data_IF_038762779497
#
_entry.id   IF_038762779497
#
_cell.length_a   1.000
_cell.length_b   1.000
_cell.length_c   1.000
_cell.angle_alpha   90.00
_cell.angle_beta   90.00
_cell.angle_gamma   90.00
#
_symmetry.space_group_name_H-M   'P 1'
#
loop_
_entity.id
_entity.type
_entity.pdbx_description
1 polymer ?
#
# COMPACT_ATOMS: atom_id res chain seq x y z
N UNK A 1 -22.65 7.34 -14.62
CA UNK A 1 -20.96 7.45 -14.06
C UNK A 1 -20.54 6.69 -12.80
N UNK A 2 -21.08 7.21 -12.15
CA UNK A 2 -20.48 6.88 -10.16
C UNK A 2 -20.57 4.90 -10.51
N UNK A 3 -21.24 4.43 -10.57
CA UNK A 3 -21.20 2.74 -10.70
C UNK A 3 -20.45 2.36 -11.68
N UNK A 4 -19.90 3.11 -12.53
CA UNK A 4 -19.33 2.89 -13.66
C UNK A 4 -17.53 3.16 -13.00
N UNK A 5 -17.61 4.11 -12.83
CA UNK A 5 -16.00 4.96 -12.04
C UNK A 5 -15.71 3.79 -10.86
N UNK A 6 -16.38 3.45 -10.31
CA UNK A 6 -15.91 2.25 -8.69
C UNK A 6 -15.77 0.88 -9.70
N UNK A 7 -16.43 0.37 -10.68
CA UNK A 7 -16.60 -1.12 -11.39
C UNK A 7 -15.02 -0.95 -12.36
N UNK A 8 -14.85 0.35 -12.68
CA UNK A 8 -13.31 0.17 -13.45
C UNK A 8 -12.46 -0.15 -12.28
N UNK A 9 -12.04 0.83 -10.91
CA UNK A 9 -11.39 0.74 -10.02
C UNK A 9 -11.13 -0.78 -9.73
N UNK A 10 -12.70 -1.35 -9.48
CA UNK A 10 -12.44 -2.90 -8.91
C UNK A 10 -11.47 -3.45 -10.01
N UNK A 11 -12.01 -3.54 -11.43
CA UNK A 11 -11.26 -4.64 -12.44
C UNK A 11 -9.69 -4.03 -12.06
N UNK A 12 -9.39 -2.74 -12.05
CA UNK A 12 -7.86 -2.62 -12.14
C UNK A 12 -7.34 -3.21 -10.96
N UNK A 13 -8.09 -3.26 -9.81
CA UNK A 13 -7.31 -3.76 -8.45
C UNK A 13 -7.87 -5.71 -8.33
N UNK A 14 -8.25 -6.10 -9.18
CA UNK A 14 -8.54 -7.55 -9.40
C UNK A 14 -7.33 -8.27 -10.35
N UNK A 15 -6.56 -7.09 -11.46
CA UNK A 15 -5.96 -7.73 -11.85
C UNK A 15 -4.77 -7.46 -11.58
N UNK A 16 -4.48 -6.46 -10.54
CA UNK A 16 -3.27 -6.10 -10.28
C UNK A 16 -2.92 -7.02 -9.18
N UNK A 17 -3.75 -7.74 -8.56
CA UNK A 17 -3.56 -7.82 -7.21
C UNK A 17 -4.19 -8.81 -6.43
N UNK A 18 -4.44 -9.95 -6.65
CA UNK A 18 -4.77 -11.63 -5.67
C UNK A 18 -4.52 -11.58 -4.50
N UNK A 19 -3.84 -10.79 -3.56
CA UNK A 19 -3.61 -10.45 -2.45
C UNK A 19 -4.94 -9.38 -2.07
N UNK A 20 -4.76 -8.03 -2.47
CA UNK A 20 -5.85 -6.98 -2.35
C UNK A 20 -7.02 -7.74 -2.64
N UNK A 21 -7.48 -8.03 -4.08
CA UNK A 21 -8.64 -8.39 -4.51
C UNK A 21 -9.42 -9.44 -3.39
N UNK A 22 -8.88 -10.48 -2.96
CA UNK A 22 -9.61 -11.28 -2.04
C UNK A 22 -9.71 -10.94 -0.52
N UNK A 23 -8.92 -9.93 -0.41
CA UNK A 23 -9.14 -8.99 0.88
C UNK A 23 -9.94 -8.09 0.93
N UNK A 24 -10.34 -7.56 -0.24
CA UNK A 24 -11.19 -6.49 -0.10
C UNK A 24 -12.94 -7.31 -0.18
N UNK A 25 -13.02 -8.46 -0.36
CA UNK A 25 -14.16 -9.30 -0.69
C UNK A 25 -14.92 -9.45 1.28
N UNK A 26 -13.82 -9.36 2.00
CA UNK A 26 -14.40 -9.58 3.38
C UNK A 26 -14.30 -8.74 3.62
N UNK A 27 -14.32 -6.98 3.07
CA UNK A 27 -15.41 -5.90 4.00
C UNK A 27 -16.22 -5.90 4.12
N UNK A 28 -16.87 -5.18 4.64
CA UNK A 28 -18.96 -4.99 4.05
C UNK A 28 -18.97 -4.70 3.09
N UNK A 29 -20.08 -4.89 2.36
CA UNK A 29 -20.34 -4.48 0.89
C UNK A 29 -20.59 -3.02 0.70
N UNK A 30 -20.67 -2.24 1.47
CA UNK A 30 -21.36 -0.90 1.60
C UNK A 30 -19.45 -0.04 1.42
N UNK A 31 -18.04 -0.71 1.97
CA UNK A 31 -16.79 -0.48 2.34
C UNK A 31 -16.29 -0.57 0.70
N UNK A 32 -16.36 -1.96 0.35
CA UNK A 32 -16.00 -2.14 -1.47
C UNK A 32 -15.60 -0.68 -1.91
N UNK A 33 -16.62 -0.55 -2.65
CA UNK A 33 -16.38 0.27 -3.54
C UNK A 33 -15.27 1.61 -3.20
N UNK A 34 -15.38 1.96 -2.19
CA UNK A 34 -14.29 2.95 -1.96
C UNK A 34 -12.79 2.34 -1.32
N UNK A 35 -12.77 1.31 -1.29
CA UNK A 35 -11.76 0.69 -0.95
C UNK A 35 -10.86 0.42 -2.45
N UNK A 36 -11.76 0.02 -3.04
CA UNK A 36 -11.31 -0.01 -4.67
C UNK A 36 -10.90 1.97 -5.54
N UNK A 37 -11.66 1.91 -4.93
CA UNK A 37 -11.47 3.44 -5.42
C UNK A 37 -9.93 4.21 -4.94
N UNK A 38 -9.56 4.21 -3.79
CA UNK A 38 -8.40 4.49 -2.90
C UNK A 38 -7.19 3.17 -3.91
N UNK A 39 -7.62 2.28 -3.84
CA UNK A 39 -6.57 1.07 -4.44
C UNK A 39 -6.27 1.77 -6.06
N UNK A 40 -7.37 1.91 -6.67
CA UNK A 40 -7.35 2.38 -8.16
C UNK A 40 -6.76 3.74 -8.53
N UNK A 41 -6.61 4.73 -7.76
CA UNK A 41 -5.91 5.97 -7.93
C UNK A 41 -4.49 5.37 -7.70
N UNK A 42 -3.90 4.58 -6.36
CA UNK A 42 -2.97 4.74 -6.32
C UNK A 42 -2.73 3.63 -7.38
N UNK A 43 -2.67 2.58 -8.13
CA UNK A 43 -1.98 1.92 -8.89
C UNK A 43 -1.80 2.36 -10.05
N UNK A 44 -2.30 3.15 -10.54
CA UNK A 44 -2.55 4.28 -11.83
C UNK A 44 -1.31 5.44 -12.01
N UNK A 45 -1.27 5.76 -10.60
CA UNK A 45 0.08 6.88 -9.96
C UNK A 45 1.34 5.51 -10.80
N UNK A 46 1.47 4.71 -9.56
CA UNK A 46 2.37 3.77 -9.53
C UNK A 46 2.65 3.15 -11.13
N UNK A 47 1.66 3.15 -11.72
CA UNK A 47 1.82 2.52 -13.48
C UNK A 47 2.23 3.35 -13.78
N UNK A 48 2.39 4.85 -13.82
CA UNK A 48 2.72 6.09 -14.06
C UNK A 48 4.37 5.99 -14.05
N UNK A 49 4.68 5.66 -12.99
CA UNK A 49 6.22 5.84 -12.40
C UNK A 49 6.93 4.94 -12.90
N UNK A 50 6.47 3.58 -12.98
CA UNK A 50 7.11 2.01 -12.99
C UNK A 50 7.41 1.77 -14.20
N UNK A 51 5.45 1.38 -15.10
CA UNK A 51 5.68 0.78 -15.99
C UNK A 51 5.88 2.16 -17.53
N UNK A 52 5.43 3.75 -17.66
CA UNK A 52 5.61 4.06 -18.18
C UNK A 52 7.11 4.68 -18.32
N UNK A 53 8.00 4.83 -19.37
CA UNK A 53 9.10 5.04 -19.89
C UNK A 53 9.40 6.76 -20.29
N UNK A 54 8.17 7.12 -20.72
CA UNK A 54 8.22 8.39 -21.83
C UNK A 54 8.70 9.50 -20.94
N UNK A 55 9.31 10.84 -21.64
CA UNK A 55 9.92 12.34 -21.02
C UNK A 55 9.00 13.25 -20.43
N UNK A 56 7.82 12.51 -20.72
CA UNK A 56 6.86 13.41 -19.99
C UNK A 56 6.16 12.75 -18.78
N UNK A 57 6.72 11.89 -18.32
CA UNK A 57 6.38 10.79 -17.59
C UNK A 57 5.88 11.82 -15.80
N UNK A 58 6.57 12.40 -15.34
CA UNK A 58 6.55 13.46 -14.47
C UNK A 58 5.64 14.60 -14.53
N UNK A 59 5.03 15.07 -16.39
CA UNK A 59 4.20 15.76 -16.33
C UNK A 59 2.85 15.24 -16.23
N UNK A 60 2.30 13.95 -16.84
CA UNK A 60 1.39 13.03 -16.27
C UNK A 60 1.32 12.72 -14.87
N UNK A 61 2.14 12.89 -14.02
CA UNK A 61 1.65 12.64 -12.48
C UNK A 61 0.99 13.75 -11.90
N UNK A 62 1.89 14.95 -12.56
CA UNK A 62 1.32 16.45 -11.95
C UNK A 62 0.19 15.91 -12.33
N UNK A 63 -0.40 15.95 -13.82
CA UNK A 63 -1.53 16.52 -14.27
C UNK A 63 -2.27 15.42 -13.35
N UNK A 64 -2.45 14.05 -12.86
CA UNK A 64 -3.18 13.29 -12.26
C UNK A 64 -3.16 13.74 -10.64
N UNK A 65 -2.36 14.42 -10.38
CA UNK A 65 -2.66 15.57 -8.88
C UNK A 65 -3.58 16.10 -9.06
N UNK A 66 -3.09 16.95 -10.17
CA UNK A 66 -3.92 18.14 -10.43
C UNK A 66 -5.47 17.86 -10.45
N UNK A 67 -5.89 17.13 -11.91
CA UNK A 67 -6.73 16.35 -11.91
C UNK A 67 -7.99 15.66 -10.44
N UNK A 68 -7.23 15.19 -9.97
CA UNK A 68 -7.57 14.60 -8.13
C UNK A 68 -7.61 15.93 -7.32
N UNK A 69 -7.44 16.53 -7.26
CA UNK A 69 -7.09 17.82 -6.32
C UNK A 69 -8.64 18.56 -6.79
N UNK A 70 -9.06 18.62 -8.48
CA UNK A 70 -9.39 19.62 -8.64
C UNK A 70 -11.10 18.53 -8.21
N UNK A 71 -11.34 17.55 -8.77
CA UNK A 71 -12.26 16.77 -8.87
C UNK A 71 -12.91 16.90 -7.24
N UNK A 72 -11.94 16.57 -6.31
CA UNK A 72 -12.25 16.91 -5.15
C UNK A 72 -12.67 17.92 -4.54
N UNK A 73 -12.44 18.79 -5.37
CA UNK A 73 -13.58 20.47 -5.28
C UNK A 73 -14.37 20.12 -5.57
N UNK A 74 -14.61 19.77 -6.58
CA UNK A 74 -15.90 20.20 -7.51
C UNK A 74 -16.94 19.36 -7.41
N UNK A 75 -16.14 17.88 -7.71
CA UNK A 75 -17.79 16.72 -7.46
C UNK A 75 -17.18 15.96 -8.34
N UNK A 76 -16.20 16.31 -9.12
CA UNK A 76 -16.51 15.98 -10.58
C UNK A 76 -15.16 15.60 -11.51
N UNK A 77 -15.48 14.49 -12.09
CA UNK A 77 -14.13 14.05 -13.37
C UNK A 77 -14.30 13.34 -14.34
N UNK A 78 -13.88 14.11 -15.81
CA UNK A 78 -14.02 13.02 -16.37
C UNK A 78 -13.36 11.37 -16.64
N UNK A 79 -11.66 11.86 -16.02
CA UNK A 79 -11.26 10.13 -15.29
C UNK A 79 -12.31 9.44 -14.52
N UNK A 80 -12.52 8.80 -14.95
CA UNK A 80 -13.22 7.54 -13.95
C UNK A 80 -12.70 7.12 -12.70
N UNK A 81 -11.42 7.03 -12.88
CA UNK A 81 -10.81 6.36 -11.74
C UNK A 81 -10.51 7.36 -10.72
N UNK A 82 -10.37 8.72 -11.09
CA UNK A 82 -9.95 10.26 -10.24
C UNK A 82 -11.79 10.16 -10.23
N UNK A 83 -12.48 10.17 -10.79
CA UNK A 83 -13.96 10.31 -10.11
C UNK A 83 -14.19 9.13 -8.72
N UNK A 84 -14.15 8.01 -8.93
CA UNK A 84 -14.40 7.61 -7.77
C UNK A 84 -13.76 7.80 -6.67
N UNK A 85 -12.20 7.78 -6.81
CA UNK A 85 -11.15 8.62 -5.88
C UNK A 85 -11.75 9.33 -5.13
N UNK A 86 -12.26 10.82 -5.81
CA UNK A 86 -12.76 12.04 -5.43
C UNK A 86 -14.36 11.96 -4.78
N UNK A 87 -14.86 11.28 -5.34
CA UNK A 87 -16.43 11.44 -4.15
C UNK A 87 -16.24 10.53 -2.91
N UNK A 88 -15.45 9.33 -2.87
CA UNK A 88 -14.87 8.74 -1.93
C UNK A 88 -13.89 9.89 -0.99
N UNK A 89 -12.95 10.64 -1.71
CA UNK A 89 -12.34 11.66 -0.70
C UNK A 89 -13.47 12.43 0.05
N UNK A 90 -14.29 12.97 -0.46
CA UNK A 90 -15.17 14.09 -0.31
C UNK A 90 -15.81 13.34 0.58
N UNK A 91 -16.62 12.32 0.61
CA UNK A 91 -17.54 11.08 1.70
C UNK A 91 -16.62 11.54 3.07
N UNK A 92 -15.64 10.57 2.85
CA UNK A 92 -14.80 10.23 4.05
C UNK A 92 -13.75 11.47 4.39
N UNK A 93 -13.75 12.58 3.95
CA UNK A 93 -12.86 13.71 4.56
C UNK A 93 -11.18 13.17 4.41
N UNK A 94 -10.81 12.50 2.76
CA UNK A 94 -10.01 12.13 2.78
C UNK A 94 -9.57 13.96 2.26
N UNK A 95 -8.51 14.26 3.03
CA UNK A 95 -7.61 15.18 2.74
C UNK A 95 -6.34 15.65 1.92
N UNK A 96 -6.04 16.50 1.39
CA UNK A 96 -4.64 16.97 0.22
C UNK A 96 -3.46 16.85 1.64
N UNK A 97 -3.68 17.09 2.76
CA UNK A 97 -2.50 16.28 3.81
C UNK A 97 -2.16 14.98 3.34
N UNK A 98 -3.11 14.01 3.66
CA UNK A 98 -2.68 12.74 2.82
C UNK A 98 -2.50 12.11 1.43
N UNK A 99 -3.17 13.19 0.44
CA UNK A 99 -2.66 13.41 -0.91
C UNK A 99 -1.71 13.46 -1.48
N UNK A 100 -1.21 14.74 -1.01
CA UNK A 100 -0.09 15.26 -1.52
C UNK A 100 1.20 14.81 -0.99
N UNK A 101 1.40 13.66 -0.21
CA UNK A 101 2.65 13.45 -0.10
C UNK A 101 2.59 11.58 -0.72
N UNK A 102 1.56 10.59 -1.10
CA UNK A 102 1.58 9.98 -2.13
C UNK A 102 2.22 10.77 -3.32
N UNK A 103 1.68 11.58 -3.98
CA UNK A 103 2.32 12.47 -5.08
C UNK A 103 3.77 12.84 -5.16
N UNK A 104 3.84 12.85 -3.89
CA UNK A 104 5.32 13.25 -3.49
C UNK A 104 6.29 12.40 -3.61
N UNK A 105 6.08 10.89 -2.93
CA UNK A 105 6.64 9.98 -3.08
C UNK A 105 6.81 9.22 -4.50
N UNK A 106 5.73 9.47 -4.96
CA UNK A 106 5.64 9.25 -6.58
C UNK A 106 6.96 9.39 -7.31
N UNK A 107 6.66 10.86 -7.18
CA UNK A 107 7.72 11.38 -7.84
C UNK A 107 9.35 11.57 -7.56
N UNK A 108 9.40 10.60 -6.38
CA UNK A 108 11.04 10.47 -6.09
C UNK A 108 11.07 8.88 -6.49
N UNK A 109 10.55 8.50 -7.11
CA UNK A 109 10.62 7.08 -8.01
C UNK A 109 11.05 7.21 -9.83
N UNK A 110 10.42 8.84 -9.74
CA UNK A 110 10.65 9.55 -11.36
C UNK A 110 12.43 9.92 -11.37
N UNK A 111 13.08 9.89 -10.75
CA UNK A 111 14.31 9.65 -10.82
C UNK A 111 15.18 9.40 -9.55
N UNK A 112 16.09 8.41 -9.73
CA UNK A 112 17.09 7.69 -8.86
C UNK A 112 17.41 8.42 -7.46
N UNK A 113 17.77 8.22 -6.61
CA UNK A 113 18.25 9.06 -5.51
C UNK A 113 18.35 7.90 -4.53
N UNK A 114 19.75 8.41 -3.85
CA UNK A 114 20.19 8.00 -2.34
C UNK A 114 19.43 7.74 -1.65
N UNK A 115 19.34 7.22 -0.75
CA UNK A 115 17.74 7.76 0.82
C UNK A 115 18.67 7.52 1.80
N UNK A 116 19.06 8.29 2.74
CA UNK A 116 19.22 9.04 3.60
C UNK A 116 17.91 8.73 4.58
N UNK A 117 18.00 8.38 6.02
CA UNK A 117 16.95 8.13 7.30
C UNK A 117 15.63 9.15 6.74
N UNK A 118 15.96 10.28 6.21
CA UNK A 118 15.04 11.22 6.60
C UNK A 118 14.61 11.37 5.29
N UNK A 119 14.70 10.83 4.27
CA UNK A 119 14.79 10.29 2.96
C UNK A 119 13.46 8.99 2.69
N UNK A 120 14.15 8.67 3.63
CA UNK A 120 13.27 6.74 3.33
C UNK A 120 11.88 7.11 4.25
N UNK A 121 12.12 7.64 5.31
CA UNK A 121 11.23 8.22 6.49
C UNK A 121 9.84 8.53 5.55
N UNK A 122 10.32 10.07 4.86
CA UNK A 122 9.55 10.54 4.01
C UNK A 122 8.98 9.23 2.71
N UNK A 123 9.39 9.02 2.44
CA UNK A 123 9.16 8.05 1.26
C UNK A 123 8.47 7.46 2.04
N UNK A 124 8.48 6.22 2.50
CA UNK A 124 7.10 5.38 3.10
C UNK A 124 5.91 6.07 4.38
N UNK A 125 6.37 7.05 4.45
CA UNK A 125 5.16 8.27 5.01
C UNK A 125 4.14 8.24 3.43
N UNK A 126 4.84 8.87 2.43
CA UNK A 126 4.03 8.92 1.03
C UNK A 126 3.55 7.90 0.38
N UNK A 127 4.69 6.74 0.40
CA UNK A 127 4.12 6.00 -0.50
C UNK A 127 2.91 4.80 0.01
N UNK A 128 2.84 4.67 1.57
CA UNK A 128 1.96 3.44 2.04
C UNK A 128 1.63 3.75 3.47
N UNK A 129 1.90 4.61 4.04
CA UNK A 129 1.34 5.14 5.59
C UNK A 129 0.16 5.77 5.17
N UNK A 130 0.31 7.32 4.40
CA UNK A 130 -1.03 7.70 3.86
C UNK A 130 -2.21 6.73 3.34
N UNK A 131 -1.40 5.81 2.24
CA UNK A 131 -2.62 5.19 2.08
C UNK A 131 -3.44 4.23 2.95
N UNK A 132 -2.64 3.41 4.28
CA UNK A 132 -3.31 3.16 4.90
C UNK A 132 -4.70 4.08 5.78
N UNK A 133 -3.85 5.31 6.13
CA UNK A 133 -4.41 6.47 7.09
C UNK A 133 -6.11 7.18 6.13
N UNK A 134 -5.68 6.52 4.32
CA UNK A 134 -6.60 6.78 3.59
C UNK A 134 -7.88 5.86 3.96
N UNK A 135 -7.64 4.58 3.89
CA UNK A 135 -8.31 3.28 4.31
C UNK A 135 -8.43 3.54 5.71
N UNK A 136 -8.31 4.52 6.51
CA UNK A 136 -8.59 3.89 7.69
C UNK A 136 -9.62 4.93 7.99
N UNK A 137 -10.17 6.25 7.25
CA UNK A 137 -11.29 7.25 7.42
C UNK A 137 -12.20 6.66 6.65
N UNK A 138 -11.77 5.71 5.76
CA UNK A 138 -13.28 4.84 5.28
C UNK A 138 -13.67 3.64 6.21
N UNK A 139 -12.59 3.21 6.89
CA UNK A 139 -13.12 2.19 7.80
C UNK A 139 -14.37 2.63 9.05
N UNK A 140 -13.44 3.68 9.54
CA UNK A 140 -13.77 4.41 11.11
C UNK A 140 -15.32 5.23 10.79
N UNK A 141 -14.92 6.23 9.75
CA UNK A 141 -16.51 7.21 9.77
C UNK A 141 -16.46 8.09 10.61
N UNK A 142 -15.42 8.13 11.51
CA UNK A 142 -15.57 8.83 13.01
C UNK A 142 -14.13 9.43 13.00
N UNK A 143 -13.95 10.54 13.63
CA UNK A 143 -12.82 11.44 13.81
C UNK A 143 -12.06 11.02 15.33
N UNK A 144 -12.90 10.31 16.59
CA UNK A 144 -12.42 9.83 17.66
C UNK A 144 -11.64 8.54 17.46
N UNK A 145 -11.95 7.47 16.87
CA UNK A 145 -11.62 7.01 16.39
C UNK A 145 -10.70 6.46 15.44
N UNK A 146 -10.51 7.39 14.29
CA UNK A 146 -9.49 7.83 13.74
C UNK A 146 -8.27 7.77 14.27
N UNK A 147 -8.25 9.05 14.93
CA UNK A 147 -7.10 9.16 15.94
C UNK A 147 -6.85 8.26 16.53
N UNK A 148 -7.47 7.55 17.41
CA UNK A 148 -6.90 6.61 18.16
C UNK A 148 -6.19 5.17 17.23
N UNK A 149 -6.73 5.09 16.32
CA UNK A 149 -6.22 4.02 15.51
C UNK A 149 -5.22 4.71 14.38
N UNK A 150 -4.77 5.71 14.20
CA UNK A 150 -4.18 6.19 13.01
C UNK A 150 -2.58 5.78 13.18
N UNK A 151 -1.76 5.94 14.53
CA UNK A 151 -1.02 5.23 14.68
C UNK A 151 -0.16 4.41 14.10
N UNK A 152 -1.25 2.95 14.43
CA UNK A 152 -1.30 1.42 14.54
C UNK A 152 -1.14 1.41 12.71
N UNK A 153 -2.16 2.24 12.15
CA UNK A 153 -2.76 1.90 10.54
C UNK A 153 -1.44 2.37 9.53
N UNK A 154 -0.71 3.66 10.31
CA UNK A 154 0.49 3.81 9.67
C UNK A 154 1.52 3.11 9.69
N UNK A 155 2.19 2.41 11.48
CA UNK A 155 2.62 1.16 11.45
C UNK A 155 2.69 0.04 10.69
N UNK A 156 1.25 0.20 10.36
CA UNK A 156 1.43 -1.09 9.19
C UNK A 156 1.14 -1.03 7.43
N UNK A 157 1.06 0.12 7.39
CA UNK A 157 1.46 1.06 6.23
C UNK A 157 3.15 0.80 6.22
N UNK A 158 3.66 0.95 7.16
CA UNK A 158 4.84 1.06 6.86
C UNK A 158 6.09 -0.64 6.97
N UNK A 159 5.23 -1.49 7.31
CA UNK A 159 5.66 -2.69 7.61
C UNK A 159 5.40 -3.14 6.06
N UNK A 160 4.23 -2.98 5.17
CA UNK A 160 3.62 -3.84 4.10
C UNK A 160 4.74 -2.91 2.93
N UNK A 161 5.47 -1.90 3.38
CA UNK A 161 6.09 -0.75 2.34
C UNK A 161 7.62 -1.71 2.53
N UNK A 162 8.19 -1.79 3.74
CA UNK A 162 9.57 -2.17 4.02
C UNK A 162 9.71 -3.61 3.86
N UNK A 163 8.46 -4.80 3.91
CA UNK A 163 8.23 -5.98 2.90
C UNK A 163 8.19 -5.86 1.28
N UNK A 164 7.54 -5.00 0.84
CA UNK A 164 7.86 -5.03 -0.57
C UNK A 164 9.25 -4.56 -0.93
N UNK A 165 9.75 -3.87 -0.75
CA UNK A 165 11.48 -3.10 -0.53
C UNK A 165 12.09 -4.65 -0.61
N UNK A 166 12.06 -5.33 0.58
CA UNK A 166 12.69 -6.56 0.54
C UNK A 166 12.12 -7.87 -0.57
N UNK A 167 11.17 -8.03 -0.81
CA UNK A 167 10.42 -8.95 -1.58
C UNK A 167 11.35 -8.61 -3.41
N UNK A 168 11.37 -7.10 -3.53
CA UNK A 168 11.22 -6.92 -4.82
C UNK A 168 12.80 -6.10 -5.15
N UNK A 169 13.73 -6.27 -4.01
CA UNK A 169 15.26 -6.08 -4.37
C UNK A 169 16.11 -6.29 -5.64
N UNK A 170 15.61 -7.44 -6.09
CA UNK A 170 16.32 -7.99 -7.21
C UNK A 170 16.00 -7.03 -8.79
N UNK A 171 14.15 -6.55 -8.79
CA UNK A 171 13.85 -5.92 -10.01
C UNK A 171 14.17 -4.68 -9.38
N UNK A 172 14.17 -3.73 -8.14
CA UNK A 172 14.70 -2.46 -8.02
C UNK A 172 15.92 -1.74 -8.50
N UNK A 173 16.68 -2.48 -7.31
CA UNK A 173 17.77 -2.49 -7.59
C UNK A 173 19.05 -2.97 -9.11
N UNK A 174 18.72 -3.77 -9.93
CA UNK A 174 18.96 -4.38 -11.18
C UNK A 174 18.21 -3.69 -12.34
N UNK A 175 16.91 -3.45 -11.90
CA UNK A 175 16.24 -3.24 -13.43
C UNK A 175 15.92 -1.73 -13.01
N UNK A 176 15.56 -0.78 -11.91
CA UNK A 176 15.70 0.33 -11.82
C UNK A 176 16.53 1.02 -11.07
N UNK A 177 17.79 0.80 -11.23
CA UNK A 177 18.31 1.28 -10.19
C UNK A 177 18.18 2.05 -8.83
N UNK A 178 16.89 1.51 -8.31
CA UNK A 178 16.48 2.01 -6.86
C UNK A 178 16.96 1.28 -5.42
N UNK A 179 17.33 1.87 -4.54
CA UNK A 179 18.12 1.25 -3.19
C UNK A 179 17.57 1.96 -1.77
N UNK A 180 16.49 1.55 -0.82
CA UNK A 180 15.87 2.32 -0.31
C UNK A 180 15.86 2.31 0.90
N UNK A 181 17.12 1.67 1.38
CA UNK A 181 17.14 1.47 3.00
C UNK A 181 18.40 2.08 3.12
N UNK A 182 18.23 2.76 4.53
CA UNK A 182 19.55 3.82 4.77
C UNK A 182 20.93 3.33 4.94
N UNK A 183 20.64 1.51 5.54
CA UNK A 183 21.85 1.06 6.61
C UNK A 183 22.52 0.85 5.81
N UNK A 184 22.35 0.38 5.07
CA UNK A 184 23.46 0.23 3.69
C UNK A 184 23.48 0.22 1.85
N UNK A 185 24.21 -0.34 1.57
CA UNK A 185 24.21 0.10 -0.31
C UNK A 185 23.42 -1.12 -0.83
N UNK A 186 23.24 -1.80 -2.03
CA UNK A 186 22.63 -2.70 -2.73
C UNK A 186 23.77 -3.80 -2.51
N UNK A 187 24.90 -3.46 -2.54
CA UNK A 187 26.33 -3.82 -2.85
C UNK A 187 26.58 -4.86 -1.05
N UNK A 188 26.31 -4.06 -0.59
CA UNK A 188 26.90 -4.47 1.11
C UNK A 188 25.26 -5.70 1.33
N UNK A 189 24.41 -5.34 0.88
CA UNK A 189 23.36 -6.42 1.67
C UNK A 189 23.85 -7.88 1.75
N UNK A 190 23.60 -8.11 3.10
CA UNK A 190 24.03 -9.25 3.68
C UNK A 190 23.04 -9.88 4.55
N UNK A 191 23.08 -10.83 5.32
CA UNK A 191 22.59 -11.08 6.27
C UNK A 191 22.48 -10.61 7.29
N UNK A 192 23.30 -10.30 8.08
CA UNK A 192 22.90 -9.17 9.26
C UNK A 192 22.11 -7.77 8.61
N UNK A 193 22.63 -7.20 7.77
CA UNK A 193 21.59 -6.16 7.01
C UNK A 193 19.86 -6.99 7.02
N UNK A 194 20.22 -7.59 6.53
CA UNK A 194 18.39 -8.52 6.12
C UNK A 194 18.06 -8.39 7.93
N UNK A 195 19.08 -9.01 8.54
CA UNK A 195 18.07 -9.20 9.34
C UNK A 195 17.40 -8.27 10.52
N UNK A 196 18.32 -6.89 10.19
CA UNK A 196 18.27 -5.67 11.12
C UNK A 196 17.05 -5.09 10.33
N UNK A 197 16.83 -5.10 8.95
CA UNK A 197 15.87 -4.92 8.11
C UNK A 197 14.13 -5.43 8.69
N UNK A 198 14.23 -7.31 8.89
CA UNK A 198 13.19 -8.03 9.08
C UNK A 198 12.98 -7.73 10.74
N UNK A 199 13.74 -7.08 11.36
CA UNK A 199 13.64 -6.86 12.81
C UNK A 199 13.01 -5.25 12.85
N UNK A 200 13.40 -4.18 12.11
CA UNK A 200 12.86 -2.91 11.93
C UNK A 200 11.13 -3.20 11.57
N UNK A 201 10.89 -4.38 10.19
CA UNK A 201 8.96 -4.85 10.24
C UNK A 201 8.46 -5.74 11.17
N UNK A 202 9.18 -6.54 11.90
CA UNK A 202 8.70 -6.94 12.55
C UNK A 202 7.89 -6.28 14.07
N UNK A 203 8.86 -5.12 14.42
CA UNK A 203 8.18 -4.09 15.36
C UNK A 203 6.88 -3.06 14.66
N UNK A 204 7.17 -2.70 13.42
CA UNK A 204 6.44 -2.12 12.73
C UNK A 204 4.73 -3.09 12.85
N UNK A 205 5.07 -4.23 12.53
CA UNK A 205 3.82 -5.09 12.77
C UNK A 205 3.81 -5.40 14.07
N UNK A 206 4.06 -5.31 15.01
CA UNK A 206 3.88 -5.51 16.74
C UNK A 206 3.08 -3.87 17.18
N UNK A 207 3.52 -3.15 16.34
CA UNK A 207 2.51 -1.19 16.69
C UNK A 207 1.82 -1.59 16.30
N UNK A 208 1.34 -2.79 15.24
CA UNK A 208 -0.11 -2.21 14.28
C UNK A 208 -1.12 -3.36 14.76
N UNK A 209 -0.53 -4.62 15.75
CA UNK A 209 -1.47 -5.09 16.24
C UNK A 209 -2.87 -5.11 16.88
N UNK A 210 -2.61 -4.02 18.13
CA UNK A 210 -3.84 -3.39 18.97
C UNK A 210 -4.82 -3.07 17.83
N UNK A 211 -4.10 -1.82 16.84
CA UNK A 211 -5.05 -1.36 15.94
C UNK A 211 -5.42 -2.34 15.11
N UNK A 212 -5.53 -3.07 14.42
CA UNK A 212 -6.09 -4.13 13.83
C UNK A 212 -7.62 -4.40 14.54
N UNK A 213 -6.97 -5.09 16.26
CA UNK A 213 -8.16 -5.93 17.04
C UNK A 213 -9.14 -4.64 17.34
N UNK A 214 -9.01 -3.74 17.54
CA UNK A 214 -9.71 -2.41 17.39
C UNK A 214 -10.41 -2.42 16.21
N UNK A 215 -10.40 -2.37 15.24
CA UNK A 215 -11.00 -1.86 14.05
C UNK A 215 -12.43 -1.98 13.96
N UNK A 216 -13.11 -1.52 13.31
CA UNK A 216 -14.87 -2.11 13.05
C UNK A 216 -14.80 -3.53 12.76
N UNK A 217 -15.89 -4.15 12.99
CA UNK A 217 -16.49 -5.37 12.29
C UNK A 217 -16.26 -5.21 10.64
N UNK A 218 -16.80 -4.27 10.51
CA UNK A 218 -17.51 -4.21 8.98
C UNK A 218 -16.05 -3.81 8.26
N UNK A 219 -14.21 -4.25 8.74
CA UNK A 219 -13.00 -3.69 8.04
C UNK A 219 -12.14 -4.72 8.69
N UNK A 220 -12.25 -5.30 10.06
CA UNK A 220 -11.50 -5.99 10.77
C UNK A 220 -10.85 -7.08 9.97
N UNK A 221 -11.53 -8.24 9.39
CA UNK A 221 -11.02 -9.20 8.63
C UNK A 221 -10.89 -9.13 7.58
N UNK A 222 -11.10 -8.00 6.78
CA UNK A 222 -10.20 -7.74 5.48
C UNK A 222 -8.96 -7.35 5.99
N UNK A 223 -8.40 -6.38 7.10
CA UNK A 223 -7.47 -5.93 7.51
C UNK A 223 -6.58 -7.17 7.66
N UNK A 224 -7.02 -8.02 8.65
CA UNK A 224 -6.43 -9.75 9.27
C UNK A 224 -5.97 -9.91 8.80
N UNK A 225 -6.47 -10.12 7.00
CA UNK A 225 -6.16 -11.07 6.37
C UNK A 225 -4.70 -10.32 5.54
N UNK A 226 -5.20 -9.15 5.15
CA UNK A 226 -3.89 -8.14 4.54
C UNK A 226 -2.87 -8.42 5.33
N UNK A 227 -2.60 -8.30 6.87
CA UNK A 227 -1.75 -8.87 7.84
C UNK A 227 -1.34 -10.12 7.61
N UNK A 228 -1.98 -10.95 7.43
CA UNK A 228 -1.71 -12.37 7.31
C UNK A 228 -0.87 -12.91 6.27
N UNK A 229 -1.37 -12.63 5.61
CA UNK A 229 -0.30 -12.18 3.99
C UNK A 229 1.04 -11.95 4.10
N UNK A 230 1.13 -10.46 4.36
CA UNK A 230 2.20 -10.43 4.63
C UNK A 230 3.47 -10.66 5.62
N UNK A 231 2.71 -11.01 6.95
CA UNK A 231 3.36 -11.86 7.81
C UNK A 231 3.88 -13.17 7.59
N UNK A 232 3.18 -13.96 6.42
CA UNK A 232 3.68 -15.01 6.23
C UNK A 232 4.88 -14.80 4.95
N UNK A 233 4.52 -13.61 3.79
CA UNK A 233 5.79 -13.41 2.96
C UNK A 233 6.87 -12.57 3.74
N UNK A 234 6.61 -12.49 5.04
CA UNK A 234 7.99 -11.95 5.65
C UNK A 234 9.00 -13.08 6.51
N UNK A 235 7.90 -13.99 6.97
CA UNK A 235 8.53 -15.27 7.07
C UNK A 235 9.22 -16.14 6.19
N UNK A 236 8.91 -16.27 4.77
CA UNK A 236 9.52 -16.26 3.94
C UNK A 236 10.54 -15.92 3.66
N UNK A 237 10.71 -14.48 3.21
CA UNK A 237 11.73 -13.80 3.23
C UNK A 237 13.01 -13.77 4.33
N UNK A 238 12.78 -13.78 5.89
CA UNK A 238 13.79 -14.27 6.55
C UNK A 238 13.96 -15.70 6.59
N UNK A 239 13.34 -16.51 5.84
CA UNK A 239 13.65 -17.76 6.07
C UNK A 239 14.78 -17.93 4.41
N UNK A 240 14.56 -16.76 3.64
CA UNK A 240 14.97 -16.61 2.14
C UNK A 240 16.19 -16.48 2.30
N UNK A 241 17.48 -16.75 1.82
CA UNK A 241 19.36 -16.04 1.86
C UNK A 241 19.04 -14.62 0.99
N UNK A 242 20.15 -13.96 1.70
CA UNK A 242 20.03 -12.32 1.23
C UNK A 242 20.44 -12.18 -0.32
N UNK A 243 21.34 -13.87 -0.72
CA UNK A 243 21.95 -14.02 -1.82
C UNK A 243 20.79 -14.16 -3.19
N UNK A 244 19.61 -14.89 -2.65
CA UNK A 244 18.53 -15.54 -3.30
C UNK A 244 17.83 -14.28 -3.46
N UNK A 245 17.46 -13.29 -2.32
CA UNK A 245 16.68 -12.20 -2.79
C UNK A 245 17.08 -11.09 -3.76
N UNK A 246 18.14 -11.08 -3.97
CA UNK A 246 19.23 -9.87 -4.90
C UNK A 246 18.52 -10.80 -6.34
N UNK A 247 18.51 -11.92 -6.63
CA UNK A 247 18.09 -13.27 -7.85
C UNK A 247 16.77 -13.13 -7.88
N UNK A 248 15.57 -13.26 -7.14
CA UNK A 248 14.84 -13.46 -7.23
C UNK A 248 13.26 -12.98 -6.38
N UNK A 249 12.28 -12.19 -6.71
CA UNK A 249 11.04 -11.81 -6.53
C UNK A 249 10.72 -13.24 -5.41
N UNK A 250 10.42 -12.60 -4.35
CA UNK A 250 9.75 -14.06 -3.43
C UNK A 250 8.08 -13.19 -3.06
N UNK A 251 7.44 -14.63 -3.22
CA UNK A 251 6.02 -14.69 -3.21
C UNK A 251 5.25 -16.13 -2.08
N UNK A 252 4.21 -15.34 -2.07
CA UNK A 252 3.46 -16.35 -1.34
C UNK A 252 2.27 -17.11 -2.58
N UNK A 253 2.33 -18.35 -2.80
CA UNK A 253 1.38 -18.64 -4.13
C UNK A 253 0.36 -18.90 -3.37
N UNK A 254 -0.83 -18.96 -5.21
CA UNK A 254 -2.43 -18.77 -5.07
C UNK A 254 -2.47 -19.88 -3.92
N UNK A 255 -2.92 -20.90 -3.44
CA UNK A 255 -3.17 -22.18 -2.76
C UNK A 255 -2.64 -21.56 -1.61
N UNK A 256 -1.79 -21.08 -1.31
CA UNK A 256 -1.65 -20.71 0.49
C UNK A 256 -2.65 -19.65 0.46
N UNK A 257 -2.36 -18.84 -0.29
CA UNK A 257 -3.39 -17.47 -0.48
C UNK A 257 -4.89 -17.87 0.27
N UNK A 258 -5.34 -18.60 -0.71
CA UNK A 258 -6.68 -19.41 -0.43
C UNK A 258 -6.82 -20.15 0.70
N UNK A 259 -5.92 -20.87 1.36
CA UNK A 259 -6.28 -21.79 2.81
C UNK A 259 -5.96 -20.17 3.48
N UNK A 260 -5.46 -19.71 3.55
CA UNK A 260 -5.17 -18.23 5.10
C UNK A 260 -6.42 -17.51 4.51
N UNK A 261 -6.87 -17.34 3.07
CA UNK A 261 -8.39 -16.66 3.40
C UNK A 261 -9.51 -17.43 4.30
N UNK A 262 -9.30 -18.62 3.88
CA UNK A 262 -10.80 -19.92 4.03
C UNK A 262 -10.52 -19.77 5.74
N UNK A 263 -8.87 -20.00 6.37
CA UNK A 263 -9.16 -19.99 8.00
C UNK A 263 -9.17 -18.69 8.86
N UNK A 264 -8.95 -17.19 7.95
CA UNK A 264 -9.25 -15.79 8.25
C UNK A 264 -10.82 -15.89 8.29
N UNK A 265 -11.59 -16.16 7.38
CA UNK A 265 -12.92 -16.09 6.58
C UNK A 265 -13.90 -16.53 7.82
N UNK A 266 -13.18 -18.32 7.93
CA UNK A 266 -14.21 -19.12 9.35
C UNK A 266 -13.37 -18.84 10.70
N UNK A 267 -13.07 -17.76 11.04
CA UNK A 267 -12.16 -16.98 12.38
C UNK A 267 -11.32 -18.11 13.03
N UNK A 268 -10.56 -18.68 12.27
CA UNK A 268 -9.84 -19.90 12.80
C UNK A 268 -8.15 -19.18 12.84
N UNK A 269 -7.89 -17.82 12.84
CA UNK A 269 -6.91 -17.28 12.70
C UNK A 269 -6.99 -15.92 12.70
N UNK A 270 -6.50 -15.46 14.01
CA UNK A 270 -6.45 -14.18 14.42
C UNK A 270 -5.49 -13.37 14.62
N UNK A 271 -5.28 -11.87 14.80
CA UNK A 271 -4.01 -10.80 14.63
C UNK A 271 -3.42 -11.05 16.48
#
# INVERSE_FOLDING_TARGET
MCKASYKACQLITTSYSTSFGLSITLFDSVLRPHIYAIYGLVRIADEIVDTYTGPDRRQLLDDLEAQTKAAITSGYSTNPIVHSFALTARQYDIGFGLISPFFKSMRMDITPKTFDQKLYDNYIYGSAEVVGLMCLKVFTADKKLYESLAGGAGKLGAAYQKVNFLRDIAADAEGLGRWYFPISSYADFDEKTKSLITKDIEEDFAAAKKAIIDLPASSRKAVELSYVYYSQLLKKIKATPAKTLRLKRIRINNVQKTALFMQVKSGKYHV
#
